data_IF_724626466894
#
_entry.id   IF_724626466894
#
_cell.length_a   1.000
_cell.length_b   1.000
_cell.length_c   1.000
_cell.angle_alpha   90.00
_cell.angle_beta   90.00
_cell.angle_gamma   90.00
#
_symmetry.space_group_name_H-M   'P 1'
#
loop_
_entity.id
_entity.type
_entity.pdbx_description
1 polymer ?
#
# COMPACT_ATOMS: atom_id res chain seq x y z
N UNK A 1 59.92 10.51 -5.19
CA UNK A 1 59.49 10.02 -6.55
C UNK A 1 57.94 10.12 -6.03
N UNK A 2 57.59 9.28 -5.00
CA UNK A 2 55.91 9.35 -4.93
C UNK A 2 55.37 10.43 -4.60
N UNK A 3 56.09 11.62 -3.61
CA UNK A 3 55.14 13.14 -3.16
C UNK A 3 55.34 13.45 -5.00
N UNK A 4 56.16 13.84 -5.51
CA UNK A 4 56.48 14.24 -7.17
C UNK A 4 54.93 13.80 -7.96
N UNK A 5 54.76 12.55 -8.26
CA UNK A 5 53.73 11.48 -8.67
C UNK A 5 52.54 11.95 -8.08
N UNK A 6 52.24 12.42 -7.14
CA UNK A 6 50.96 12.80 -6.57
C UNK A 6 50.50 13.90 -6.52
N UNK A 7 51.94 15.13 -6.66
CA UNK A 7 51.42 16.43 -7.04
C UNK A 7 51.58 16.43 -8.68
N UNK A 8 51.70 15.65 -9.27
CA UNK A 8 51.53 15.79 -10.73
C UNK A 8 50.20 15.21 -11.19
N UNK A 9 49.80 14.29 -10.32
CA UNK A 9 48.87 13.55 -10.54
C UNK A 9 47.13 14.82 -9.93
N UNK A 10 47.58 15.58 -9.08
CA UNK A 10 46.73 16.39 -8.50
C UNK A 10 46.91 17.78 -9.54
N UNK A 11 48.17 18.16 -10.52
CA UNK A 11 48.16 19.03 -11.11
C UNK A 11 47.56 18.69 -12.63
N UNK A 12 47.61 17.23 -12.98
CA UNK A 12 47.09 16.93 -14.28
C UNK A 12 45.09 16.86 -14.27
N UNK A 13 45.14 16.71 -13.05
CA UNK A 13 43.63 16.94 -12.66
C UNK A 13 42.99 18.31 -12.61
N UNK A 14 43.96 19.08 -11.84
CA UNK A 14 44.24 20.68 -11.98
C UNK A 14 43.61 21.42 -13.43
N UNK A 15 44.53 20.49 -14.20
CA UNK A 15 44.22 21.59 -15.90
C UNK A 15 43.73 20.92 -16.55
N UNK A 16 43.01 19.26 -16.51
CA UNK A 16 41.69 19.18 -16.82
C UNK A 16 39.94 19.34 -16.45
N UNK A 17 40.42 20.43 -15.20
CA UNK A 17 39.71 20.75 -14.48
C UNK A 17 39.50 22.53 -14.76
N UNK A 18 40.39 22.56 -15.75
CA UNK A 18 40.39 24.20 -16.41
C UNK A 18 39.13 24.13 -17.48
N UNK A 19 38.80 23.10 -17.75
CA UNK A 19 37.94 23.19 -19.36
C UNK A 19 36.42 22.70 -18.51
N UNK A 20 36.03 22.01 -17.46
CA UNK A 20 34.87 21.88 -16.85
C UNK A 20 35.01 22.49 -15.33
N UNK A 21 34.51 23.67 -14.93
CA UNK A 21 34.59 24.12 -14.00
C UNK A 21 33.02 23.60 -13.42
N UNK A 22 32.89 22.87 -12.07
CA UNK A 22 32.11 22.42 -11.86
C UNK A 22 31.19 24.11 -10.78
N UNK A 23 30.29 24.12 -11.24
CA UNK A 23 29.22 25.09 -11.02
C UNK A 23 29.66 25.14 -9.49
N UNK A 24 29.79 26.22 -8.47
CA UNK A 24 30.07 25.98 -7.12
C UNK A 24 28.57 26.10 -6.79
N UNK A 25 28.67 25.08 -6.04
CA UNK A 25 26.82 24.76 -5.35
C UNK A 25 26.06 26.13 -4.77
N UNK A 26 25.74 27.02 -5.11
CA UNK A 26 25.29 28.74 -4.68
C UNK A 26 24.27 28.17 -3.57
N UNK A 27 24.48 28.92 -2.45
CA UNK A 27 24.07 28.70 -1.17
C UNK A 27 22.58 29.78 -1.71
N UNK A 28 21.23 29.20 -2.40
CA UNK A 28 20.54 30.00 -2.60
C UNK A 28 19.57 30.81 -1.65
N UNK A 29 19.94 32.33 -1.62
CA UNK A 29 19.51 33.02 -0.70
C UNK A 29 18.22 33.18 -0.73
N UNK A 30 17.69 32.90 0.09
CA UNK A 30 15.70 32.74 0.00
C UNK A 30 15.33 34.31 -0.54
N UNK A 31 15.12 34.78 -1.62
CA UNK A 31 14.23 35.46 -1.76
C UNK A 31 13.23 35.84 -0.87
N UNK A 32 13.25 37.34 -0.41
CA UNK A 32 12.11 37.64 0.80
C UNK A 32 10.89 38.00 -0.62
N UNK A 33 10.97 37.79 -1.39
CA UNK A 33 9.54 38.66 -2.31
C UNK A 33 8.65 37.56 -1.74
N UNK A 34 7.29 38.68 -1.87
CA UNK A 34 5.62 38.26 -1.63
C UNK A 34 5.94 37.63 -0.10
N UNK A 35 6.53 38.06 0.98
CA UNK A 35 6.43 37.45 2.15
C UNK A 35 5.27 37.36 3.01
N UNK A 36 4.35 38.67 2.26
CA UNK A 36 2.59 38.57 2.68
C UNK A 36 1.55 37.51 2.05
N UNK A 37 2.06 37.37 0.90
CA UNK A 37 1.34 35.82 0.32
C UNK A 37 1.87 34.98 0.58
N UNK A 38 3.14 34.52 0.86
CA UNK A 38 3.49 33.24 1.32
C UNK A 38 3.05 32.97 2.87
N UNK A 39 2.70 34.24 3.65
CA UNK A 39 1.79 33.92 4.78
C UNK A 39 0.81 33.29 4.13
N UNK A 40 -0.32 34.44 3.81
CA UNK A 40 -1.52 34.26 3.18
C UNK A 40 -1.66 32.73 2.68
N UNK A 41 -0.24 32.02 2.01
CA UNK A 41 -0.65 30.63 1.48
C UNK A 41 -0.67 29.50 2.40
N UNK A 42 -0.18 29.94 3.63
CA UNK A 42 -0.37 28.81 4.77
C UNK A 42 -1.88 28.61 4.69
N UNK A 43 -2.43 29.84 5.18
CA UNK A 43 -4.18 29.45 5.25
C UNK A 43 -4.95 29.77 4.32
N UNK A 44 -4.71 29.87 2.94
CA UNK A 44 -5.08 29.67 1.49
C UNK A 44 -5.11 27.36 0.94
N UNK A 45 -3.59 27.08 2.02
CA UNK A 45 -3.73 25.81 1.22
C UNK A 45 -4.22 25.16 2.34
N UNK A 46 -4.30 25.56 4.39
CA UNK A 46 -4.96 24.86 4.95
C UNK A 46 -6.10 24.77 4.54
N UNK A 47 -7.03 25.46 4.24
CA UNK A 47 -8.70 25.67 3.68
C UNK A 47 -8.68 24.79 2.45
N UNK A 48 -7.69 24.60 1.79
CA UNK A 48 -7.79 24.11 0.69
C UNK A 48 -7.65 22.40 0.79
N UNK A 49 -6.72 21.84 1.46
CA UNK A 49 -6.57 20.64 1.97
C UNK A 49 -7.76 20.31 2.92
N UNK A 50 -8.09 20.77 3.77
CA UNK A 50 -9.01 20.33 4.83
C UNK A 50 -10.46 20.39 4.25
N UNK A 51 -10.59 21.13 3.26
CA UNK A 51 -11.72 20.82 2.16
C UNK A 51 -11.66 19.72 1.31
N UNK A 52 -10.54 19.63 0.87
CA UNK A 52 -9.94 17.96 0.31
C UNK A 52 -10.54 16.92 0.68
N UNK A 53 -9.57 17.11 1.93
CA UNK A 53 -9.72 15.73 3.24
C UNK A 53 -10.83 15.70 3.78
N UNK A 54 -11.20 16.14 4.37
CA UNK A 54 -12.47 16.63 5.56
C UNK A 54 -14.08 16.37 5.07
N UNK A 55 -13.94 16.73 3.79
CA UNK A 55 -15.61 17.17 3.55
C UNK A 55 -15.94 16.01 3.19
N UNK A 56 -15.45 14.93 2.10
CA UNK A 56 -15.43 13.47 1.67
C UNK A 56 -15.77 12.91 2.90
N UNK A 57 -14.69 12.53 3.65
CA UNK A 57 -14.94 12.15 5.16
C UNK A 57 -16.50 12.10 5.64
N UNK A 58 -16.70 13.46 6.14
CA UNK A 58 -18.03 13.77 6.56
C UNK A 58 -19.40 13.87 6.31
N UNK A 59 -19.20 14.10 4.10
CA UNK A 59 -20.29 13.48 3.86
C UNK A 59 -20.62 12.09 3.84
N UNK A 60 -19.23 11.15 3.91
CA UNK A 60 -19.52 9.77 4.11
C UNK A 60 -20.37 9.31 5.12
N UNK A 61 -19.87 10.12 6.33
CA UNK A 61 -20.38 9.56 7.91
C UNK A 61 -21.74 10.27 7.79
N UNK A 62 -22.18 11.18 7.38
CA UNK A 62 -23.23 12.10 8.25
C UNK A 62 -24.49 11.79 6.84
N UNK A 63 -25.62 11.09 7.74
CA UNK A 63 -26.71 10.92 7.63
C UNK A 63 -27.81 11.82 7.02
N UNK A 64 -27.08 13.04 7.30
CA UNK A 64 -28.00 14.31 7.06
C UNK A 64 -28.17 14.99 6.06
N UNK A 65 -26.73 14.77 5.29
CA UNK A 65 -27.01 15.07 3.63
C UNK A 65 -26.57 14.21 2.54
N UNK A 66 -27.79 13.50 1.95
CA UNK A 66 -27.92 12.58 1.25
C UNK A 66 -27.06 12.97 -0.42
N UNK A 67 -25.73 12.97 0.04
CA UNK A 67 -24.81 13.04 -1.21
C UNK A 67 -25.29 11.74 -2.11
N UNK A 68 -25.11 11.73 -3.67
CA UNK A 68 -25.67 10.86 -4.54
C UNK A 68 -24.61 9.92 -4.31
N UNK A 69 -24.62 9.05 -4.79
CA UNK A 69 -23.59 7.62 -4.74
C UNK A 69 -22.14 7.81 -5.95
N UNK A 70 -22.96 8.56 -7.00
CA UNK A 70 -21.85 9.13 -8.07
C UNK A 70 -21.29 10.38 -8.15
N UNK A 71 -20.65 11.28 -6.86
CA UNK A 71 -20.69 11.76 -6.41
C UNK A 71 -19.13 11.34 -5.53
N UNK A 72 -19.39 9.85 -4.67
CA UNK A 72 -18.32 9.47 -4.42
C UNK A 72 -17.43 8.35 -5.08
N UNK A 73 -18.53 8.09 -6.15
CA UNK A 73 -17.72 7.11 -6.84
C UNK A 73 -16.54 7.70 -7.68
N UNK A 74 -17.13 9.30 -7.84
CA UNK A 74 -15.89 9.90 -9.12
C UNK A 74 -14.80 9.74 -7.91
N UNK A 75 -14.93 10.87 -6.91
CA UNK A 75 -13.84 10.94 -6.44
C UNK A 75 -13.11 10.36 -5.45
N UNK A 76 -13.81 9.19 -5.42
CA UNK A 76 -12.99 7.50 -5.50
C UNK A 76 -12.09 7.54 -6.51
N UNK A 77 -12.39 7.42 -7.29
CA UNK A 77 -11.54 6.95 -8.76
C UNK A 77 -10.82 8.09 -9.56
N UNK A 78 -11.65 9.34 -9.43
CA UNK A 78 -10.41 10.41 -9.77
C UNK A 78 -9.63 10.85 -8.96
N UNK A 79 -9.57 10.21 -7.33
CA UNK A 79 -8.56 10.07 -6.56
C UNK A 79 -7.67 8.83 -6.73
N UNK A 80 -8.01 8.14 -7.18
CA UNK A 80 -7.16 7.21 -7.12
C UNK A 80 -6.19 7.87 -8.49
N UNK A 81 -6.49 7.65 -9.66
CA UNK A 81 -5.61 8.93 -10.62
C UNK A 81 -4.72 10.03 -10.39
N UNK A 82 -4.88 10.92 -9.13
CA UNK A 82 -4.49 11.68 -8.82
C UNK A 82 -3.45 11.22 -7.59
N UNK A 83 -3.05 10.37 -6.94
CA UNK A 83 -2.76 9.59 -5.98
C UNK A 83 -1.26 9.08 -7.28
N UNK A 84 -1.93 8.04 -8.15
CA UNK A 84 -0.99 7.25 -8.77
C UNK A 84 -0.37 8.73 -9.88
N UNK A 85 -0.69 10.00 -10.26
CA UNK A 85 0.18 10.69 -10.76
C UNK A 85 0.67 11.33 -9.80
N UNK A 86 0.87 11.59 -8.83
CA UNK A 86 1.46 12.41 -7.78
C UNK A 86 2.60 11.34 -7.52
N UNK A 87 2.54 9.89 -7.54
CA UNK A 87 3.81 9.14 -7.41
C UNK A 87 4.95 9.63 -8.14
N UNK A 88 4.49 9.61 -9.26
CA UNK A 88 5.11 9.59 -10.80
C UNK A 88 5.83 11.18 -11.09
N UNK A 89 5.11 11.98 -11.24
CA UNK A 89 5.69 13.75 -11.60
C UNK A 89 5.60 14.68 -10.72
N UNK A 90 5.32 14.06 -8.87
CA UNK A 90 5.36 15.00 -8.97
C UNK A 90 6.08 14.40 -7.16
N UNK A 91 6.45 13.63 -7.15
CA UNK A 91 7.61 12.70 -6.46
C UNK A 91 8.89 11.83 -6.65
N UNK A 92 8.14 11.06 -8.11
CA UNK A 92 9.93 10.49 -8.63
C UNK A 92 10.45 11.91 -9.67
N UNK A 93 9.93 12.23 -10.62
CA UNK A 93 10.29 13.24 -11.58
C UNK A 93 11.50 14.07 -10.39
N UNK A 94 11.06 14.89 -9.68
CA UNK A 94 11.55 15.98 -8.93
C UNK A 94 12.68 15.09 -8.33
N UNK A 95 12.75 13.78 -7.37
CA UNK A 95 13.62 12.85 -7.08
C UNK A 95 14.84 12.54 -8.00
N UNK A 96 14.72 12.45 -9.20
CA UNK A 96 15.83 12.12 -10.51
C UNK A 96 16.47 13.35 -10.55
N UNK A 97 15.66 14.53 -10.42
CA UNK A 97 16.36 15.86 -11.23
C UNK A 97 17.07 16.43 -9.89
N UNK A 98 16.57 16.22 -8.74
CA UNK A 98 17.83 16.53 -7.34
C UNK A 98 19.05 15.18 -7.14
N UNK A 99 18.45 14.37 -7.37
CA UNK A 99 20.23 13.80 -7.35
C UNK A 99 21.03 13.39 -8.42
N UNK A 100 20.39 13.65 -9.81
CA UNK A 100 21.18 14.48 -10.92
C UNK A 100 21.95 15.63 -11.21
N UNK A 101 21.65 15.95 -10.22
CA UNK A 101 22.04 17.18 -9.87
C UNK A 101 23.52 18.07 -10.18
N UNK A 102 23.91 19.03 -11.00
CA UNK A 102 25.70 18.99 -11.45
C UNK A 102 26.28 19.32 -10.40
N UNK A 103 25.69 19.65 -9.09
CA UNK A 103 26.32 19.93 -7.71
C UNK A 103 26.73 18.64 -7.26
N UNK A 104 25.74 17.21 -7.69
CA UNK A 104 26.18 16.11 -7.26
C UNK A 104 27.34 15.14 -7.85
N UNK A 105 27.68 15.60 -9.18
CA UNK A 105 28.42 14.88 -10.43
C UNK A 105 29.64 14.55 -9.37
N UNK A 106 30.88 14.90 -8.53
CA UNK A 106 31.53 14.38 -7.84
C UNK A 106 31.09 13.60 -7.14
N UNK A 107 29.92 13.53 -6.23
CA UNK A 107 29.54 12.60 -5.38
C UNK A 107 28.99 11.52 -5.71
N UNK A 108 28.12 11.64 -6.94
CA UNK A 108 27.16 10.33 -7.42
C UNK A 108 27.48 10.11 -8.85
N UNK A 109 27.45 8.78 -8.81
CA UNK A 109 27.77 8.58 -10.80
C UNK A 109 26.67 9.13 -11.34
N UNK A 110 26.72 9.70 -12.63
CA UNK A 110 25.52 9.59 -13.50
C UNK A 110 24.58 8.76 -13.36
N UNK A 111 23.72 8.03 -12.81
CA UNK A 111 22.68 7.27 -12.85
C UNK A 111 21.70 7.72 -12.16
N UNK A 112 20.24 7.19 -12.12
CA UNK A 112 18.96 7.42 -12.03
C UNK A 112 18.72 6.25 -10.41
N UNK A 113 19.77 7.33 -9.37
CA UNK A 113 19.42 6.71 -8.17
C UNK A 113 17.79 6.93 -7.77
N UNK A 114 17.21 7.63 -8.12
CA UNK A 114 15.88 8.15 -7.97
C UNK A 114 14.88 6.71 -8.33
N UNK A 115 15.05 6.66 -9.73
CA UNK A 115 14.24 5.04 -9.67
C UNK A 115 14.63 3.96 -9.19
N UNK A 116 15.55 3.56 -8.84
CA UNK A 116 16.54 2.59 -8.37
C UNK A 116 15.92 2.82 -6.63
N UNK A 117 15.98 3.36 -6.03
CA UNK A 117 15.76 3.85 -4.43
C UNK A 117 13.87 3.71 -4.63
N UNK A 118 13.51 4.07 -5.36
CA UNK A 118 11.67 3.85 -5.91
C UNK A 118 11.42 2.34 -5.99
N UNK A 119 12.31 1.44 -7.27
CA UNK A 119 12.08 0.41 -7.30
C UNK A 119 12.59 -0.41 -6.08
N UNK A 120 13.70 -0.30 -4.95
CA UNK A 120 13.61 -0.69 -3.76
C UNK A 120 12.45 -0.65 -3.00
N UNK A 121 12.09 0.27 -2.56
CA UNK A 121 10.96 0.78 -1.97
C UNK A 121 9.84 -0.09 -1.99
N UNK A 122 9.41 -0.14 -3.32
CA UNK A 122 8.46 -0.90 -3.95
C UNK A 122 8.59 -2.52 -3.21
N UNK A 123 9.27 -3.10 -3.34
CA UNK A 123 10.21 -4.64 -3.12
C UNK A 123 9.89 -4.45 -1.57
N UNK A 124 10.47 -3.49 -1.16
CA UNK A 124 10.33 -3.77 0.39
C UNK A 124 8.65 -3.12 1.18
N UNK A 125 7.99 -2.75 -0.08
CA UNK A 125 5.96 -2.54 0.32
C UNK A 125 6.03 -3.89 0.02
N UNK A 126 5.85 -4.54 -1.13
CA UNK A 126 5.53 -5.70 -1.50
C UNK A 126 5.92 -6.71 -0.04
N UNK A 127 7.05 -6.68 0.49
CA UNK A 127 7.53 -7.57 1.76
C UNK A 127 6.98 -7.40 2.49
N UNK A 128 6.31 -6.49 3.40
CA UNK A 128 5.77 -5.56 4.14
C UNK A 128 4.92 -6.32 4.35
N UNK A 129 3.84 -5.98 2.79
CA UNK A 129 2.39 -6.52 3.02
C UNK A 129 2.50 -8.06 3.16
N UNK A 130 3.36 -9.16 2.62
CA UNK A 130 3.56 -10.60 2.69
C UNK A 130 4.00 -10.29 4.46
N UNK A 131 4.84 -9.84 5.14
CA UNK A 131 5.11 -10.35 6.72
C UNK A 131 3.49 -10.00 7.00
N UNK A 132 2.94 -8.15 6.75
CA UNK A 132 1.72 -7.93 7.39
C UNK A 132 0.73 -9.48 7.47
N UNK A 133 0.36 -9.92 6.25
CA UNK A 133 -0.56 -10.77 6.02
C UNK A 133 -0.19 -11.73 6.08
N UNK A 134 1.04 -12.69 7.09
CA UNK A 134 1.33 -13.75 7.27
C UNK A 134 1.63 -13.94 8.85
N UNK A 135 1.59 -12.44 9.37
CA UNK A 135 2.03 -12.50 10.72
C UNK A 135 0.39 -11.92 11.37
N UNK A 136 -0.53 -11.87 11.89
CA UNK A 136 -1.40 -11.88 12.40
C UNK A 136 -1.13 -11.18 13.50
N UNK A 137 -0.15 -9.90 14.01
CA UNK A 137 -0.07 -9.17 15.26
C UNK A 137 -1.24 -9.02 16.09
N UNK A 138 -1.33 -9.90 16.94
CA UNK A 138 -2.27 -9.79 18.11
C UNK A 138 -2.14 -9.26 18.61
N UNK A 139 -2.21 -7.70 18.14
CA UNK A 139 -3.17 -6.69 19.33
C UNK A 139 -4.38 -7.36 19.45
N UNK A 140 -4.69 -8.51 19.89
CA UNK A 140 -5.64 -8.55 21.38
C UNK A 140 -5.85 -8.45 22.16
N UNK A 141 -6.17 -7.03 22.40
CA UNK A 141 -5.80 -7.05 24.19
C UNK A 141 -6.15 -7.98 24.57
N UNK A 142 -5.63 -8.48 25.61
CA UNK A 142 -6.03 -8.74 26.94
C UNK A 142 -7.02 -8.25 27.45
N UNK A 143 -7.66 -9.24 28.57
CA UNK A 143 -9.13 -9.21 29.18
C UNK A 143 -10.29 -9.83 28.64
N UNK A 144 -10.86 -11.12 28.86
CA UNK A 144 -10.37 -12.11 29.87
C UNK A 144 -11.85 -12.65 30.39
N UNK A 145 -12.68 -13.99 29.76
CA UNK A 145 -13.29 -14.79 30.49
C UNK A 145 -13.03 -16.01 30.92
N UNK A 146 -13.10 -16.17 32.27
CA UNK A 146 -12.98 -17.45 32.45
C UNK A 146 -13.86 -17.90 32.64
N UNK A 147 -13.89 -19.25 31.62
CA UNK A 147 -14.97 -20.67 31.99
C UNK A 147 -14.26 -21.78 32.57
N UNK A 148 -14.63 -22.12 33.69
CA UNK A 148 -14.82 -22.94 34.78
C UNK A 148 -15.38 -24.43 33.77
N UNK A 149 -14.21 -25.36 33.61
CA UNK A 149 -14.93 -26.72 33.09
C UNK A 149 -15.24 -27.37 34.56
N UNK A 150 -16.68 -27.19 34.44
CA UNK A 150 -17.26 -28.44 35.45
C UNK A 150 -17.66 -29.96 34.58
N UNK A 151 -16.74 -30.45 35.24
CA UNK A 151 -16.85 -32.02 34.87
C UNK A 151 -17.86 -32.65 35.96
N UNK A 152 -18.78 -32.89 35.97
CA UNK A 152 -20.07 -33.92 36.28
C UNK A 152 -20.18 -35.67 36.06
N UNK A 153 -18.94 -36.34 35.76
CA UNK A 153 -19.53 -37.67 36.15
C UNK A 153 -20.55 -38.59 36.77
N UNK A 154 -21.39 -39.43 36.35
CA UNK A 154 -22.32 -40.27 37.58
C UNK A 154 -23.52 -40.67 36.94
N UNK A 155 -23.64 -41.52 36.46
CA UNK A 155 -24.91 -43.03 36.80
C UNK A 155 -26.26 -42.69 36.45
N UNK A 156 -26.40 -43.36 35.00
CA UNK A 156 -27.41 -44.50 35.96
C UNK A 156 -29.17 -44.08 36.27
N UNK A 157 -30.21 -44.33 35.26
CA UNK A 157 -31.38 -45.13 36.43
C UNK A 157 -32.33 -44.66 35.04
N UNK A 158 -33.21 -45.57 34.17
CA UNK A 158 -34.45 -46.18 34.31
C UNK A 158 -35.56 -44.77 34.27
N UNK A 159 -36.14 -44.88 33.25
CA UNK A 159 -37.54 -44.47 33.07
C UNK A 159 -38.71 -45.53 32.29
N UNK A 160 -39.13 -45.99 32.64
CA UNK A 160 -40.37 -46.83 31.84
C UNK A 160 -41.28 -45.98 30.64
N UNK A 161 -41.63 -46.25 29.62
CA UNK A 161 -42.61 -46.01 28.78
C UNK A 161 -43.46 -47.32 28.15
N UNK A 162 -44.49 -47.66 29.02
CA UNK A 162 -45.98 -48.19 28.31
C UNK A 162 -46.69 -47.34 27.75
N UNK A 163 -47.09 -47.76 26.67
CA UNK A 163 -48.43 -47.50 26.20
C UNK A 163 -48.71 -48.42 25.31
N UNK A 164 -50.34 -48.73 25.16
CA UNK A 164 -50.63 -50.05 24.23
C UNK A 164 -51.10 -49.25 23.11
N UNK A 165 -51.39 -50.34 22.34
CA UNK A 165 -52.72 -50.39 21.36
C UNK A 165 -52.42 -50.46 19.65
N UNK A 166 -52.10 -51.35 18.88
CA UNK A 166 -53.25 -52.43 18.34
C UNK A 166 -53.65 -51.99 17.20
N UNK A 167 -53.29 -52.77 16.10
CA UNK A 167 -53.93 -53.54 14.88
C UNK A 167 -53.18 -54.45 14.29
N UNK A 168 -53.91 -55.55 13.79
CA UNK A 168 -53.37 -56.77 13.03
C UNK A 168 -52.76 -56.46 11.67
N UNK A 169 -52.35 -57.42 11.04
CA UNK A 169 -52.98 -58.39 9.76
C UNK A 169 -51.32 -58.81 8.76
N UNK A 170 -51.19 -60.39 8.92
CA UNK A 170 -50.27 -60.93 8.06
C UNK A 170 -50.81 -61.66 6.76
N UNK A 171 -51.34 -62.61 5.80
CA UNK A 171 -50.00 -63.11 5.55
C UNK A 171 -49.16 -63.06 4.35
N UNK A 172 -47.97 -63.66 4.17
CA UNK A 172 -47.62 -65.12 2.92
C UNK A 172 -46.16 -64.14 2.32
N UNK A 173 -45.01 -65.24 2.19
CA UNK A 173 -44.61 -66.09 1.22
C UNK A 173 -43.52 -65.80 0.29
N UNK A 174 -42.56 -66.65 0.10
CA UNK A 174 -41.54 -67.69 -0.14
C UNK A 174 -41.08 -66.75 -1.49
N UNK A 175 -39.41 -66.51 -1.67
CA UNK A 175 -38.54 -67.48 -2.11
C UNK A 175 -37.25 -67.50 -2.04
N UNK A 176 -36.10 -68.77 -2.06
CA UNK A 176 -35.01 -69.18 -1.76
C UNK A 176 -33.79 -68.90 -3.18
N UNK A 177 -33.34 -68.44 -2.95
CA UNK A 177 -32.07 -69.25 -3.47
C UNK A 177 -31.43 -69.66 -4.95
N UNK A 178 -30.00 -69.68 -5.37
CA UNK A 178 -29.85 -69.78 -6.30
C UNK A 178 -27.81 -69.74 -5.93
N UNK A 179 -27.06 -70.82 -5.80
CA UNK A 179 -25.25 -70.47 -5.96
C UNK A 179 -24.75 -70.78 -7.01
N UNK A 180 -23.43 -70.22 -7.06
CA UNK A 180 -22.53 -70.81 -7.63
C UNK A 180 -20.81 -70.65 -7.69
N UNK A 181 -20.22 -70.56 -6.73
CA UNK A 181 -18.74 -71.26 -7.23
C UNK A 181 -17.60 -70.23 -7.59
N UNK A 182 -16.15 -70.70 -7.21
CA UNK A 182 -14.60 -70.99 -7.29
C UNK A 182 -14.08 -69.68 -7.87
N UNK A 183 -12.85 -69.21 -7.27
CA UNK A 183 -11.91 -70.19 -6.59
C UNK A 183 -10.44 -69.00 -6.43
N UNK A 184 -9.62 -69.13 -5.35
CA UNK A 184 -8.45 -69.43 -4.75
C UNK A 184 -6.96 -68.31 -5.46
N UNK A 185 -6.18 -67.99 -4.92
CA UNK A 185 -5.49 -68.84 -4.18
C UNK A 185 -5.13 -67.73 -2.81
N UNK A 186 -4.39 -68.29 -1.62
CA UNK A 186 -3.40 -67.78 -0.66
C UNK A 186 -2.14 -67.78 -1.24
N UNK A 187 -0.79 -66.65 -0.62
CA UNK A 187 0.65 -66.80 -0.27
C UNK A 187 0.52 -65.63 0.97
N UNK A 188 0.87 -66.17 2.06
CA UNK A 188 1.34 -65.09 3.23
C UNK A 188 2.76 -66.04 3.50
N UNK A 189 3.52 -64.71 3.46
CA UNK A 189 4.98 -65.09 4.17
C UNK A 189 5.36 -63.79 5.20
N UNK A 190 6.15 -64.17 6.02
CA UNK A 190 6.47 -63.44 6.79
C UNK A 190 7.94 -63.31 7.04
N UNK A 191 9.04 -62.30 7.19
CA UNK A 191 10.07 -62.24 6.97
C UNK A 191 10.80 -61.06 7.71
N UNK A 192 11.42 -61.03 8.87
CA UNK A 192 12.03 -60.41 10.17
C UNK A 192 13.95 -60.51 9.92
N UNK A 193 14.14 -59.21 9.63
CA UNK A 193 15.57 -59.08 9.63
C UNK A 193 16.02 -57.57 10.17
N UNK A 194 16.90 -57.40 11.21
CA UNK A 194 16.88 -56.52 11.89
C UNK A 194 18.97 -55.92 11.25
N UNK A 195 19.59 -55.50 10.87
CA UNK A 195 21.21 -54.57 11.25
C UNK A 195 21.41 -53.46 10.83
N UNK A 196 22.41 -52.85 11.48
CA UNK A 196 22.30 -51.46 11.94
C UNK A 196 24.03 -51.23 11.09
N UNK A 197 23.87 -49.96 10.78
CA UNK A 197 25.61 -49.74 9.95
C UNK A 197 25.61 -48.16 9.97
N UNK A 198 26.57 -47.15 10.46
CA UNK A 198 26.74 -46.09 10.27
C UNK A 198 27.53 -45.67 8.77
N UNK A 199 27.73 -44.45 8.19
CA UNK A 199 28.66 -43.96 7.48
C UNK A 199 28.05 -42.97 6.22
N UNK A 200 28.82 -41.49 6.38
CA UNK A 200 28.17 -40.20 5.10
C UNK A 200 28.22 -40.86 4.07
N UNK A 201 27.50 -39.78 2.94
CA UNK A 201 28.53 -38.95 2.34
C UNK A 201 27.35 -37.61 2.07
N UNK A 202 27.89 -36.24 1.49
CA UNK A 202 28.04 -35.04 1.94
C UNK A 202 27.38 -34.59 0.60
N UNK A 203 26.74 -33.59 0.03
CA UNK A 203 25.94 -32.91 -0.83
C UNK A 203 24.82 -34.21 -1.56
N UNK A 204 23.53 -33.50 -1.60
CA UNK A 204 22.75 -33.89 -2.64
C UNK A 204 21.79 -32.51 -2.01
N UNK A 205 21.55 -31.79 -3.79
CA UNK A 205 21.21 -30.62 -4.63
C UNK A 205 19.57 -30.15 -4.74
N UNK A 206 18.87 -29.04 -3.58
CA UNK A 206 17.73 -28.92 -3.63
C UNK A 206 17.49 -29.02 -5.34
N UNK A 207 16.48 -29.72 -5.74
CA UNK A 207 15.60 -29.42 -6.70
C UNK A 207 15.09 -28.12 -6.97
N UNK A 208 15.39 -27.36 -7.71
CA UNK A 208 14.66 -26.31 -8.25
C UNK A 208 13.67 -26.84 -9.65
N UNK A 209 12.13 -27.08 -9.46
CA UNK A 209 11.16 -27.16 -10.74
C UNK A 209 11.29 -26.42 -11.62
N UNK A 210 11.84 -25.78 -12.44
CA UNK A 210 11.32 -25.23 -13.60
C UNK A 210 10.57 -25.60 -14.26
N UNK A 211 9.03 -25.31 -14.44
CA UNK A 211 8.55 -25.70 -15.62
C UNK A 211 8.21 -24.69 -16.71
N UNK A 212 8.57 -25.27 -17.61
CA UNK A 212 8.41 -24.39 -19.16
C UNK A 212 7.00 -25.45 -19.61
N UNK A 213 5.89 -24.19 -19.92
CA UNK A 213 5.05 -24.21 -21.39
C UNK A 213 4.15 -24.48 -21.33
N UNK A 214 2.79 -23.80 -21.81
CA UNK A 214 2.06 -22.75 -22.48
C UNK A 214 0.58 -22.91 -21.85
N UNK A 215 0.32 -21.41 -21.74
CA UNK A 215 -1.16 -21.12 -21.71
C UNK A 215 -2.24 -21.95 -22.33
N UNK A 216 -2.99 -22.45 -21.58
CA UNK A 216 -4.41 -22.13 -21.72
C UNK A 216 -5.48 -21.87 -20.87
N UNK A 217 -6.29 -20.57 -21.18
CA UNK A 217 -7.53 -20.71 -20.35
C UNK A 217 -8.18 -18.75 -20.68
N UNK A 218 -9.04 -18.72 -20.93
CA UNK A 218 -10.31 -19.29 -20.56
C UNK A 218 -11.26 -19.83 -21.85
N UNK A 219 -11.88 -21.01 -21.17
CA UNK A 219 -13.38 -21.11 -20.88
C UNK A 219 -13.41 -21.95 -19.94
N UNK A 220 -14.62 -21.84 -18.88
CA UNK A 220 -15.71 -22.86 -18.26
C UNK A 220 -15.32 -24.63 -18.08
N UNK A 221 -15.14 -24.39 -17.05
CA UNK A 221 -16.05 -25.91 -16.47
C UNK A 221 -14.85 -26.66 -15.46
N UNK A 222 -15.06 -26.69 -14.46
CA UNK A 222 -14.82 -28.30 -13.72
C UNK A 222 -13.60 -28.00 -12.48
N UNK A 223 -13.64 -28.51 -11.40
CA UNK A 223 -12.47 -28.52 -10.34
C UNK A 223 -11.21 -28.83 -10.15
N UNK A 224 -10.95 -27.90 -9.84
CA UNK A 224 -9.77 -27.77 -9.09
C UNK A 224 -9.33 -26.82 -7.88
N UNK A 225 -10.23 -27.71 -6.68
CA UNK A 225 -8.74 -27.51 -5.43
C UNK A 225 -8.25 -25.56 -5.23
N UNK A 226 -8.94 -24.99 -5.69
CA UNK A 226 -8.54 -23.62 -4.70
C UNK A 226 -9.81 -23.64 -3.18
N UNK A 227 -9.08 -23.27 -2.87
CA UNK A 227 -10.33 -22.58 -1.18
C UNK A 227 -11.19 -21.83 -1.36
N UNK A 228 -12.14 -22.59 -1.51
CA UNK A 228 -13.63 -21.87 -1.11
C UNK A 228 -13.36 -22.20 0.25
N UNK A 229 -12.67 -20.20 1.05
CA UNK A 229 -13.12 -20.09 2.36
C UNK A 229 -14.65 -19.91 2.48
N UNK A 230 -14.85 -21.37 3.38
CA UNK A 230 -16.23 -21.39 4.08
C UNK A 230 -15.00 -20.19 5.43
N UNK A 231 -16.23 -19.12 5.71
CA UNK A 231 -15.87 -18.06 6.48
C UNK A 231 -15.92 -19.11 7.68
N UNK A 232 -14.61 -18.85 8.51
CA UNK A 232 -14.04 -18.89 9.61
C UNK A 232 -13.61 -17.57 10.16
N UNK A 233 -14.58 -17.07 11.32
CA UNK A 233 -14.44 -16.05 12.24
C UNK A 233 -13.24 -15.43 12.51
N UNK A 234 -11.98 -15.72 12.13
CA UNK A 234 -10.81 -15.25 12.29
C UNK A 234 -10.31 -14.53 11.07
N UNK A 235 -10.60 -14.60 9.83
CA UNK A 235 -10.42 -14.02 8.75
C UNK A 235 -10.92 -12.45 8.32
N UNK A 236 -11.81 -12.01 9.55
CA UNK A 236 -12.20 -10.44 9.05
C UNK A 236 -11.29 -9.72 9.63
N UNK A 237 -10.78 -10.48 10.72
CA UNK A 237 -9.54 -9.25 11.51
C UNK A 237 -8.46 -9.02 10.83
N UNK A 238 -7.97 -9.84 10.13
CA UNK A 238 -6.47 -9.52 9.14
C UNK A 238 -7.02 -8.78 8.10
N UNK A 239 -7.95 -9.09 7.31
CA UNK A 239 -8.45 -8.41 6.15
C UNK A 239 -8.81 -7.22 6.66
N UNK A 240 -9.29 -6.75 7.81
CA UNK A 240 -9.34 -5.29 8.49
C UNK A 240 -7.36 -4.63 8.91
N UNK A 241 -6.82 -5.62 9.47
CA UNK A 241 -5.90 -5.06 9.49
C UNK A 241 -4.67 -4.55 8.36
N UNK A 242 -4.71 -5.25 7.99
CA UNK A 242 -4.40 -5.19 6.46
C UNK A 242 -4.46 -3.58 5.23
N UNK A 243 -6.35 -3.45 5.70
CA UNK A 243 -7.09 -2.16 4.78
C UNK A 243 -6.30 -1.28 5.81
N UNK A 244 -6.37 -1.13 7.35
CA UNK A 244 -5.95 -0.03 8.11
C UNK A 244 -4.61 -0.12 7.89
N UNK A 245 -3.33 -0.60 7.28
CA UNK A 245 -1.83 -0.73 7.30
C UNK A 245 -1.87 -0.03 5.83
N UNK A 246 -2.40 -0.37 4.79
CA UNK A 246 -2.36 0.51 3.26
C UNK A 246 -2.81 2.05 3.60
N UNK A 247 -3.79 2.50 4.91
CA UNK A 247 -4.47 3.46 4.90
C UNK A 247 -3.27 4.35 5.52
N UNK A 248 -2.54 3.40 6.30
CA UNK A 248 -2.00 4.45 7.26
C UNK A 248 0.02 4.23 6.15
N UNK A 249 0.43 3.33 5.83
CA UNK A 249 1.29 3.88 4.58
C UNK A 249 0.97 4.63 3.35
N UNK A 250 0.02 4.48 2.67
CA UNK A 250 -0.43 5.71 2.33
C UNK A 250 -0.61 7.41 2.87
N UNK A 251 -0.93 7.18 3.62
CA UNK A 251 -0.96 8.61 4.88
C UNK A 251 0.28 8.87 5.28
N UNK A 252 0.92 8.15 5.49
CA UNK A 252 2.66 8.17 5.72
C UNK A 252 3.63 8.76 4.57
N UNK A 253 3.25 8.29 3.34
CA UNK A 253 3.56 8.70 1.85
C UNK A 253 3.34 10.07 1.62
N UNK A 254 1.86 9.97 1.03
CA UNK A 254 1.09 11.64 1.39
C UNK A 254 1.63 12.80 2.05
N UNK A 255 1.94 12.21 3.69
CA UNK A 255 2.19 13.39 4.55
C UNK A 255 3.85 13.86 4.59
N UNK A 256 4.28 12.48 4.28
CA UNK A 256 5.98 12.90 4.36
C UNK A 256 6.29 14.14 2.93
N UNK A 257 5.13 13.17 1.43
CA UNK A 257 5.38 14.41 0.26
C UNK A 257 5.24 15.82 0.60
N UNK A 258 3.78 15.75 1.59
CA UNK A 258 3.10 17.15 1.37
C UNK A 258 4.40 18.23 2.24
N UNK A 259 4.94 17.48 3.06
CA UNK A 259 6.06 18.54 4.07
C UNK A 259 7.18 18.73 3.23
N UNK A 260 7.73 18.28 2.22
CA UNK A 260 8.93 18.51 1.19
C UNK A 260 8.32 19.77 -0.27
N UNK A 261 6.79 19.40 -0.26
CA UNK A 261 6.42 20.42 -1.02
C UNK A 261 5.85 22.05 -0.46
N UNK A 262 5.69 22.00 1.02
CA UNK A 262 5.58 22.97 1.58
C UNK A 262 6.88 23.59 2.04
N UNK A 263 8.05 23.18 2.32
CA UNK A 263 9.52 23.81 2.32
C UNK A 263 9.17 24.15 0.96
N UNK A 264 9.18 23.49 -0.40
CA UNK A 264 9.82 23.98 -1.59
C UNK A 264 8.70 25.41 -1.46
N UNK A 265 7.62 24.89 -1.51
CA UNK A 265 6.93 26.59 -1.82
C UNK A 265 7.06 27.72 -1.02
N UNK A 266 8.31 27.87 0.35
CA UNK A 266 8.06 28.40 1.24
C UNK A 266 9.84 29.01 1.03
N UNK A 267 10.59 28.41 0.10
CA UNK A 267 12.10 28.74 -0.38
C UNK A 267 12.25 29.33 -1.78
N UNK A 268 10.89 28.80 -2.39
CA UNK A 268 11.19 28.88 -4.00
C UNK A 268 11.13 30.05 -5.01
N UNK A 269 12.07 30.93 -6.01
CA UNK A 269 11.76 32.10 -6.17
C UNK A 269 10.90 32.23 -7.36
N UNK A 270 9.93 30.68 -8.04
CA UNK A 270 8.97 30.83 -9.02
C UNK A 270 7.26 30.86 -8.13
N UNK A 271 7.68 31.59 -6.83
CA UNK A 271 6.46 31.26 -5.64
C UNK A 271 4.82 31.66 -5.96
N UNK A 272 4.74 32.25 -7.36
CA UNK A 272 3.13 32.72 -7.38
C UNK A 272 2.32 31.57 -8.30
N UNK A 273 3.70 31.01 -9.61
CA UNK A 273 3.27 29.72 -10.29
C UNK A 273 2.94 28.76 -9.12
N UNK A 274 4.12 28.44 -8.13
CA UNK A 274 4.03 27.35 -7.82
C UNK A 274 2.78 27.14 -6.82
N UNK A 275 2.46 28.53 -5.66
CA UNK A 275 1.63 28.67 -4.51
C UNK A 275 0.11 28.18 -6.00
N UNK A 276 -0.03 28.56 -6.74
CA UNK A 276 -1.52 28.56 -7.41
C UNK A 276 -1.88 26.60 -7.88
N UNK A 277 -0.60 26.17 -8.52
CA UNK A 277 -0.95 25.11 -8.95
C UNK A 277 -0.76 24.12 -7.56
N UNK A 278 -0.22 24.09 -6.86
CA UNK A 278 -0.15 23.41 -5.30
C UNK A 278 -1.49 23.88 -4.22
N UNK A 279 -2.56 24.76 -4.56
CA UNK A 279 -3.47 24.77 -3.92
C UNK A 279 -4.63 24.21 -4.98
N UNK A 280 -4.52 23.83 -5.69
CA UNK A 280 -5.18 22.73 -6.57
C UNK A 280 -4.63 21.25 -6.34
N UNK A 281 -3.26 21.06 -6.44
CA UNK A 281 -2.46 19.86 -6.16
C UNK A 281 -3.34 19.66 -5.04
N UNK A 282 -2.87 20.50 -3.88
CA UNK A 282 -2.94 19.99 -2.54
C UNK A 282 -4.52 19.78 -2.43
N UNK A 283 -5.47 20.27 -3.25
CA UNK A 283 -6.65 19.90 -2.43
C UNK A 283 -7.45 18.87 -3.57
N UNK A 284 -7.03 18.43 -4.71
CA UNK A 284 -7.31 17.27 -5.36
C UNK A 284 -6.49 16.28 -4.83
N UNK A 285 -5.04 15.86 -4.14
CA UNK A 285 -4.70 14.83 -3.48
C UNK A 285 -5.31 14.71 -2.16
N UNK A 286 -5.67 15.19 -1.34
CA UNK A 286 -6.40 15.38 -0.27
C UNK A 286 -8.35 15.20 -0.45
N UNK A 287 -9.27 15.44 -1.88
CA UNK A 287 -9.99 14.74 -2.38
C UNK A 287 -9.87 13.57 -2.16
N UNK A 288 -8.77 12.83 -2.95
CA UNK A 288 -8.75 11.30 -3.09
C UNK A 288 -8.30 11.07 -1.91
N UNK A 289 -7.31 11.26 -0.93
CA UNK A 289 -7.22 10.30 0.46
C UNK A 289 -8.57 10.64 1.23
N UNK A 290 -9.32 11.82 1.53
CA UNK A 290 -10.77 12.11 2.01
C UNK A 290 -11.86 10.56 1.31
N UNK A 291 -11.62 10.80 0.45
CA UNK A 291 -12.23 9.58 -0.43
C UNK A 291 -12.64 8.29 0.01
N UNK A 292 -11.21 7.96 0.16
CA UNK A 292 -10.64 6.67 0.64
C UNK A 292 -11.05 6.41 2.56
N UNK A 293 -10.44 7.59 2.83
CA UNK A 293 -10.76 7.66 4.47
C UNK A 293 -12.54 7.91 4.72
N UNK A 294 -13.06 8.39 4.25
CA UNK A 294 -14.90 7.93 4.45
C UNK A 294 -15.08 6.80 3.94
N UNK A 295 -14.64 6.24 2.57
CA UNK A 295 -15.14 4.79 2.88
C UNK A 295 -14.62 3.82 3.50
N UNK A 296 -13.25 3.87 3.94
CA UNK A 296 -12.68 2.97 4.59
C UNK A 296 -13.82 2.33 5.68
N UNK A 297 -13.98 1.04 6.29
CA UNK A 297 -14.91 1.07 7.45
C UNK A 297 -14.02 0.79 8.63
N UNK A 298 -14.56 1.93 9.47
CA UNK A 298 -14.08 2.05 10.74
C UNK A 298 -15.01 1.67 12.06
N UNK A 299 -14.26 1.18 12.97
CA UNK A 299 -14.55 0.03 14.20
C UNK A 299 -15.46 1.08 14.88
N UNK A 300 -17.05 0.57 14.71
CA UNK A 300 -18.09 1.60 15.59
C UNK A 300 -17.88 2.03 16.61
N UNK A 301 -17.12 1.18 17.93
CA UNK A 301 -17.21 1.67 19.04
C UNK A 301 -15.76 2.10 19.66
N UNK A 302 -15.82 3.25 20.18
CA UNK A 302 -15.06 3.97 21.33
C UNK A 302 -13.86 4.88 20.62
N UNK A 303 -12.79 5.88 21.03
CA UNK A 303 -11.99 6.55 20.62
C UNK A 303 -11.42 6.68 18.93
N UNK A 304 -12.02 5.59 18.44
CA UNK A 304 -11.37 4.77 16.78
C UNK A 304 -12.68 5.37 15.88
N UNK A 305 -13.45 6.21 16.03
CA UNK A 305 -14.23 6.78 15.35
C UNK A 305 -13.75 8.12 14.83
N UNK A 306 -12.43 8.43 15.20
CA UNK A 306 -12.53 9.94 15.31
C UNK A 306 -10.98 9.90 14.31
N UNK A 307 -10.62 8.46 14.28
CA UNK A 307 -9.59 8.59 13.38
C UNK A 307 -9.29 9.16 12.13
N UNK A 308 -10.39 8.77 11.24
CA UNK A 308 -10.15 9.38 9.67
C UNK A 308 -10.49 11.00 9.48
N UNK A 309 -10.53 11.49 10.80
CA UNK A 309 -11.11 12.61 11.15
C UNK A 309 -9.69 13.66 11.58
N UNK A 310 -8.96 12.75 12.43
CA UNK A 310 -7.36 12.78 13.03
C UNK A 310 -6.42 12.41 11.72
N UNK A 311 -6.42 11.57 10.99
CA UNK A 311 -5.57 11.36 9.51
C UNK A 311 -6.21 13.08 8.85
N UNK A 312 -7.10 13.13 7.83
CA UNK A 312 -7.03 13.61 7.29
C UNK A 312 -7.34 15.15 7.52
N UNK A 313 -6.78 15.60 9.36
CA UNK A 313 -6.60 16.59 9.69
C UNK A 313 -5.11 16.80 9.90
N UNK A 314 -4.46 15.73 9.86
CA UNK A 314 -2.58 15.67 9.80
C UNK A 314 -2.22 15.93 8.49
N UNK A 315 -2.80 15.14 7.59
CA UNK A 315 -2.64 15.43 6.17
C UNK A 315 -2.73 17.57 6.27
N UNK A 316 -4.11 18.25 6.17
CA UNK A 316 -4.16 19.41 5.95
C UNK A 316 -3.31 20.45 6.86
N UNK A 317 -2.77 19.69 8.24
CA UNK A 317 -1.94 20.70 8.78
C UNK A 317 -0.66 20.53 8.23
N UNK A 318 -0.24 18.90 7.63
CA UNK A 318 1.27 19.14 7.13
C UNK A 318 1.81 20.19 6.39
N UNK A 319 1.31 20.64 5.09
CA UNK A 319 1.75 21.49 4.34
C UNK A 319 1.88 22.93 5.23
N UNK A 320 0.93 23.47 5.64
CA UNK A 320 1.16 24.81 6.22
C UNK A 320 2.42 24.96 7.30
N UNK A 321 2.59 23.89 7.94
CA UNK A 321 3.39 23.29 8.77
C UNK A 321 4.75 23.88 8.54
N UNK A 322 4.59 22.86 7.50
CA UNK A 322 6.49 22.90 6.81
C UNK A 322 6.07 24.03 5.95
N UNK A 323 5.78 24.85 5.00
CA UNK A 323 5.86 26.21 4.96
C UNK A 323 6.29 27.35 5.99
N UNK A 324 5.39 27.22 6.76
CA UNK A 324 5.50 28.01 8.44
C UNK A 324 7.27 27.69 8.72
N UNK A 325 7.96 26.49 9.10
CA UNK A 325 9.28 26.52 9.22
C UNK A 325 9.79 26.35 8.20
N UNK A 326 9.68 26.66 6.65
CA UNK A 326 10.11 26.56 5.78
C UNK A 326 10.90 28.36 5.78
N UNK A 327 9.53 28.82 5.83
CA UNK A 327 9.98 30.54 5.90
C UNK A 327 10.91 31.31 7.33
N UNK A 328 10.63 30.33 8.32
CA UNK A 328 11.56 30.37 9.38
C UNK A 328 13.12 29.87 8.61
N UNK A 329 13.07 28.58 7.92
CA UNK A 329 14.39 28.22 8.45
C UNK A 329 14.95 28.99 7.25
N UNK A 330 14.28 29.67 6.39
CA UNK A 330 15.09 30.39 4.93
C UNK A 330 15.90 31.41 5.66
N UNK A 331 15.68 32.23 6.78
CA UNK A 331 16.02 33.22 7.26
C UNK A 331 17.70 32.75 8.31
N UNK A 332 17.83 31.71 8.81
CA UNK A 332 18.55 30.93 9.53
C UNK A 332 19.61 29.84 9.19
N UNK A 333 19.36 29.20 7.90
CA UNK A 333 19.93 28.25 7.91
C UNK A 333 20.53 27.93 6.04
N UNK A 334 22.43 28.54 6.38
CA UNK A 334 22.77 27.98 5.24
C UNK A 334 23.09 26.47 4.99
N UNK A 335 22.19 25.83 5.02
CA UNK A 335 22.37 24.29 4.61
C UNK A 335 23.30 24.21 3.34
N UNK A 336 24.51 23.08 3.36
CA UNK A 336 24.93 22.91 2.18
C UNK A 336 23.84 22.46 1.05
N UNK A 337 24.08 23.68 0.07
CA UNK A 337 23.32 22.99 -1.01
C UNK A 337 23.32 21.48 -1.53
N UNK A 338 24.32 20.57 -1.53
CA UNK A 338 24.68 19.34 -2.11
C UNK A 338 23.79 18.88 -1.21
N UNK A 339 23.71 18.76 0.21
CA UNK A 339 22.81 17.94 1.10
C UNK A 339 21.62 18.01 1.13
N UNK A 340 21.26 18.87 1.34
CA UNK A 340 19.84 19.52 1.00
C UNK A 340 19.18 18.64 -0.14
N UNK A 341 20.16 18.67 -1.45
CA UNK A 341 19.47 18.07 -2.66
C UNK A 341 19.44 16.30 -2.47
N UNK A 342 20.44 15.99 -2.10
CA UNK A 342 20.48 14.49 -1.62
C UNK A 342 19.18 14.29 -0.60
N UNK A 343 18.77 14.67 0.57
CA UNK A 343 18.23 14.19 0.98
C UNK A 343 16.80 14.65 0.42
N UNK A 344 16.74 15.85 0.04
CA UNK A 344 15.19 16.22 -0.79
C UNK A 344 15.02 14.52 -1.92
N UNK A 345 15.93 14.34 -2.57
CA UNK A 345 16.07 13.32 -3.86
C UNK A 345 15.67 11.89 -3.33
N UNK A 346 16.60 11.65 -1.87
CA UNK A 346 15.99 10.12 -1.55
C UNK A 346 14.60 10.19 -0.83
N UNK A 347 14.42 11.26 -0.37
CA UNK A 347 13.28 11.17 0.47
C UNK A 347 12.24 10.90 -0.71
N UNK A 348 11.80 12.10 -1.30
CA UNK A 348 11.36 11.57 -2.35
C UNK A 348 11.06 10.56 -3.18
N UNK A 349 12.20 10.15 -3.45
CA UNK A 349 12.33 8.90 -3.79
C UNK A 349 11.86 7.72 -3.38
N UNK A 350 11.53 7.69 -2.29
CA UNK A 350 11.27 6.60 -1.21
C UNK A 350 9.95 7.10 -1.31
N UNK A 351 9.12 8.22 -0.76
CA UNK A 351 7.78 8.33 -0.83
C UNK A 351 7.36 8.00 -2.02
N UNK A 352 7.53 8.39 -3.26
CA UNK A 352 7.23 8.25 -4.35
C UNK A 352 7.67 6.38 -4.61
N UNK A 353 8.30 5.50 -4.58
CA UNK A 353 7.89 4.49 -4.25
C UNK A 353 6.81 3.88 -3.37
N UNK A 354 6.57 4.72 -2.28
CA UNK A 354 5.31 3.95 -1.33
C UNK A 354 4.04 4.28 -1.99
N UNK A 355 4.04 5.69 -2.73
CA UNK A 355 2.67 5.85 -3.33
C UNK A 355 2.66 5.22 -4.47
N UNK A 356 3.47 4.75 -4.97
CA UNK A 356 3.21 4.43 -6.48
C UNK A 356 2.84 2.56 -6.26
N UNK A 357 3.78 1.97 -5.32
CA UNK A 357 2.75 0.62 -4.83
C UNK A 357 1.64 0.62 -4.38
N UNK A 358 1.23 1.49 -3.66
CA UNK A 358 -0.26 2.14 -3.46
C UNK A 358 -1.47 2.46 -4.48
N UNK A 359 -0.54 3.11 -4.98
CA UNK A 359 -1.33 3.35 -6.46
C UNK A 359 -1.86 2.35 -7.34
N UNK A 360 -0.54 1.65 -7.70
CA UNK A 360 -0.62 0.08 -8.82
C UNK A 360 -1.66 -0.57 -7.49
N UNK A 361 -1.23 -0.96 -6.68
CA UNK A 361 -1.73 -2.54 -5.97
C UNK A 361 -2.89 -2.54 -5.24
N UNK A 362 -2.90 -1.26 -4.51
CA UNK A 362 -3.39 -1.42 -3.21
C UNK A 362 -4.89 -0.53 -3.90
N UNK A 363 -4.63 0.54 -5.00
CA UNK A 363 -6.04 1.09 -5.15
C UNK A 363 -6.59 0.73 -6.67
N UNK A 364 -5.35 0.43 -7.86
CA UNK A 364 -5.61 0.31 -8.99
C UNK A 364 -6.17 -1.24 -8.75
N UNK A 365 -5.33 -1.98 -8.58
CA UNK A 365 -6.14 -3.78 -8.96
C UNK A 365 -6.71 -4.10 -8.15
N UNK A 366 -6.64 -3.62 -6.84
CA UNK A 366 -7.12 -4.54 -5.86
C UNK A 366 -9.21 -3.65 -6.12
N UNK A 367 -9.30 -2.26 -6.41
CA UNK A 367 -10.21 -2.09 -6.73
C UNK A 367 -11.08 -2.45 -8.50
N UNK A 368 -10.31 -2.53 -9.27
CA UNK A 368 -10.77 -3.29 -10.72
C UNK A 368 -10.82 -4.81 -10.77
N UNK A 369 -9.44 -5.45 -10.44
CA UNK A 369 -9.38 -7.31 -10.52
C UNK A 369 -9.84 -7.94 -9.28
N UNK A 370 -9.56 -7.26 -8.25
CA UNK A 370 -10.02 -8.24 -7.09
C UNK A 370 -10.92 -7.44 -6.21
N UNK A 371 -11.68 -6.68 -6.63
CA UNK A 371 -12.71 -5.94 -6.03
C UNK A 371 -14.19 -7.13 -6.60
N UNK A 372 -14.77 -8.35 -5.94
CA UNK A 372 -16.02 -8.83 -6.71
C UNK A 372 -17.28 -7.67 -7.83
N UNK A 373 -17.72 -7.51 -6.67
CA UNK A 373 -18.86 -6.05 -6.98
C UNK A 373 -18.25 -5.51 -8.65
N UNK A 374 -17.13 -4.86 -8.91
CA UNK A 374 -16.71 -4.49 -9.84
C UNK A 374 -16.28 -5.19 -10.98
N UNK A 375 -16.08 -6.51 -10.31
CA UNK A 375 -15.18 -7.89 -11.46
C UNK A 375 -17.40 -8.22 -12.35
N UNK A 376 -17.90 -8.24 -11.42
CA UNK A 376 -19.68 -8.63 -11.71
C UNK A 376 -20.49 -7.06 -12.79
N UNK A 377 -19.79 -6.14 -12.19
CA UNK A 377 -20.55 -4.76 -13.02
C UNK A 377 -19.88 -4.73 -14.49
N UNK A 378 -21.19 -4.03 -15.24
CA UNK A 378 -21.21 -3.86 -16.81
C UNK A 378 -19.56 -3.59 -16.80
N UNK A 379 -19.12 -3.70 -18.28
CA UNK A 379 -18.43 -2.94 -19.29
C UNK A 379 -18.62 -1.70 -19.45
N UNK A 380 -19.43 -0.88 -19.38
CA UNK A 380 -19.43 0.66 -18.86
C UNK A 380 -19.33 1.33 -17.68
N UNK A 381 -19.54 0.13 -16.97
CA UNK A 381 -19.83 0.82 -15.45
C UNK A 381 -17.75 0.74 -15.16
N UNK A 382 -17.09 -0.45 -15.42
CA UNK A 382 -15.53 -0.62 -15.55
C UNK A 382 -14.58 0.87 -16.29
N UNK A 383 -15.48 0.91 -17.60
CA UNK A 383 -14.85 1.82 -18.27
C UNK A 383 -15.01 3.34 -17.68
N UNK A 384 -16.24 3.50 -17.33
CA UNK A 384 -16.82 5.09 -16.96
C UNK A 384 -15.65 5.50 -15.11
N UNK A 385 -15.49 4.29 -14.30
CA UNK A 385 -14.98 4.42 -13.25
C UNK A 385 -13.19 4.37 -13.87
N UNK A 386 -12.40 3.52 -15.00
CA UNK A 386 -11.30 3.77 -14.91
C UNK A 386 -11.11 5.13 -16.10
N UNK A 387 -11.85 5.75 -16.69
CA UNK A 387 -12.29 6.66 -17.36
C UNK A 387 -12.00 8.10 -16.37
N UNK A 388 -12.37 8.06 -15.13
CA UNK A 388 -12.25 8.58 -14.24
C UNK A 388 -10.55 8.59 -13.57
N UNK A 389 -10.21 7.88 -13.47
CA UNK A 389 -8.72 7.46 -13.04
C UNK A 389 -7.90 8.08 -14.13
N UNK A 390 -7.90 8.01 -15.40
CA UNK A 390 -7.51 8.60 -16.45
C UNK A 390 -7.43 10.04 -16.40
N UNK A 391 -8.82 10.12 -15.80
CA UNK A 391 -9.00 12.54 -15.88
C UNK A 391 -8.35 12.57 -14.64
N UNK A 392 -8.40 12.06 -13.71
CA UNK A 392 -7.13 12.46 -12.41
C UNK A 392 -5.86 12.75 -12.84
N UNK A 393 -5.31 11.04 -13.73
CA UNK A 393 -4.13 11.34 -13.91
C UNK A 393 -3.75 12.26 -14.65
N UNK A 394 -4.00 12.78 -16.17
CA UNK A 394 -4.00 13.83 -16.81
C UNK A 394 -4.48 15.34 -16.03
N UNK A 395 -5.32 15.93 -15.20
CA UNK A 395 -5.32 16.56 -14.36
C UNK A 395 -4.14 17.17 -13.80
N UNK A 396 -3.95 16.15 -12.99
CA UNK A 396 -2.03 16.15 -11.66
C UNK A 396 -1.12 16.09 -13.44
N UNK A 397 -1.08 15.69 -14.09
CA UNK A 397 -0.40 16.01 -15.26
C UNK A 397 -0.38 17.45 -15.80
N UNK A 398 -1.26 17.48 -16.02
CA UNK A 398 -1.18 19.41 -16.35
C UNK A 398 -0.52 20.35 -15.18
N UNK A 399 -1.52 20.21 -14.26
CA UNK A 399 -0.64 20.73 -12.68
C UNK A 399 0.92 20.24 -12.91
N UNK A 400 1.64 19.11 -12.91
CA UNK A 400 3.04 19.27 -13.26
C UNK A 400 3.67 19.83 -14.24
N UNK A 401 3.66 20.17 -15.67
CA UNK A 401 3.94 20.73 -16.53
C UNK A 401 3.92 22.11 -16.30
N UNK A 402 2.68 22.54 -15.48
CA UNK A 402 2.38 24.28 -14.98
C UNK A 402 3.38 24.49 -14.07
N UNK A 403 4.10 23.62 -12.81
CA UNK A 403 4.77 24.22 -11.87
C UNK A 403 5.85 24.19 -12.64
#
# INVERSE_FOLDING_TARGET
MYRHLHRAILAARAEENGADAVPECEISSASTDYLGLRIASIFVILVGSAIGTLLPVFLAKTSRLRVPKLCFFIAKYFGTGVILATAWMHLLSPASDNLRDECLANILPDYDWAMAIALMTVMVMFLLEIIVSRFDFGFGSSHGHSHSHGHSHGHSGTHEHETKGSHDDEPSSKRQSHDVESATKAGNDNGNGNSSGSGGNFFDSSRIPVRRDDVSYPPGGGDHLGHQRDHVEGDEHANYAAQITAIFILEFGVIFHSIFIGLTLAVTDNFVILFVVLVFHQTFEGLGLGARLGMATWPTHGTRRWTPYILGSLYAISTPFAIGMGLVASRSLALEAATSRVVNGVFDAISGGILMYTALVELVAHEFMFNPEMRKAGLGMQLAAYGCVVVGVGLMALLANWA
#
